data_IF_400562447078
#
_entry.id   IF_400562447078
#
_cell.length_a   1.000
_cell.length_b   1.000
_cell.length_c   1.000
_cell.angle_alpha   90.00
_cell.angle_beta   90.00
_cell.angle_gamma   90.00
#
_symmetry.space_group_name_H-M   'P 1'
#
loop_
_entity.id
_entity.type
_entity.pdbx_description
1 polymer ?
#
# COMPACT_ATOMS: atom_id res chain seq x y z
N UNK A 1 -14.91 3.78 -3.03
CA UNK A 1 -14.40 2.82 -1.60
C UNK A 1 -15.08 2.72 -0.48
N UNK A 2 -15.43 1.54 -0.38
CA UNK A 2 -16.69 1.83 1.14
C UNK A 2 -15.86 1.21 2.68
N UNK A 3 -16.34 1.34 3.89
CA UNK A 3 -15.73 1.09 4.79
C UNK A 3 -15.51 -0.46 5.10
N UNK A 4 -16.14 -1.33 3.96
CA UNK A 4 -16.38 -2.89 4.61
C UNK A 4 -14.89 -2.78 3.22
N UNK A 5 -15.25 -2.16 2.23
CA UNK A 5 -13.20 -2.51 1.61
C UNK A 5 -12.39 -2.09 2.22
N UNK A 6 -12.73 -1.42 2.61
CA UNK A 6 -11.19 -0.98 3.51
C UNK A 6 -10.89 -1.76 4.87
N UNK A 7 -12.06 -2.28 5.42
CA UNK A 7 -11.71 -3.25 6.58
C UNK A 7 -11.53 -4.70 6.07
N UNK A 8 -11.98 -5.21 4.79
CA UNK A 8 -10.97 -6.31 4.31
C UNK A 8 -10.19 -6.43 3.62
N UNK A 9 -9.61 -4.93 3.21
CA UNK A 9 -8.34 -4.55 2.98
C UNK A 9 -7.20 -4.75 4.24
N UNK A 10 -7.87 -4.33 4.95
CA UNK A 10 -6.97 -4.03 6.49
C UNK A 10 -6.92 -6.02 6.99
N UNK A 11 -7.79 -6.63 6.79
CA UNK A 11 -7.79 -7.93 6.54
C UNK A 11 -6.77 -8.84 6.41
N UNK A 12 -6.95 -8.56 4.92
CA UNK A 12 -5.94 -9.69 3.94
C UNK A 12 -4.73 -8.76 4.03
N UNK A 13 -4.43 -7.66 5.09
CA UNK A 13 -2.99 -7.01 4.38
C UNK A 13 -2.24 -8.22 5.14
N UNK A 14 -0.47 -7.98 4.50
CA UNK A 14 0.41 -8.84 4.98
C UNK A 14 1.02 -8.28 6.05
N UNK A 15 1.67 -9.06 6.69
CA UNK A 15 2.04 -8.94 8.35
C UNK A 15 3.44 -7.39 8.17
N UNK A 16 2.93 -6.49 8.99
CA UNK A 16 3.94 -5.07 8.62
C UNK A 16 3.77 -4.51 7.64
N UNK A 17 2.85 -4.51 6.48
CA UNK A 17 2.14 -3.54 5.68
C UNK A 17 1.67 -2.18 6.67
N UNK A 18 2.28 -1.02 6.27
CA UNK A 18 1.32 -0.01 6.79
C UNK A 18 0.71 0.77 6.10
N UNK A 19 0.72 0.68 4.55
CA UNK A 19 0.04 1.60 3.69
C UNK A 19 -0.54 1.03 2.37
N UNK A 20 -1.62 0.66 2.36
CA UNK A 20 -2.52 0.47 1.30
C UNK A 20 -2.83 1.40 -0.11
N UNK A 21 -2.53 1.14 -1.15
CA UNK A 21 -3.18 1.91 -1.94
C UNK A 21 -3.74 1.08 -3.57
N UNK A 22 -4.80 1.44 -3.70
CA UNK A 22 -5.62 1.33 -4.91
C UNK A 22 -5.49 1.51 -6.03
N UNK A 23 -5.13 1.22 -7.44
CA UNK A 23 -5.42 1.42 -8.75
C UNK A 23 -6.22 1.23 -9.85
N UNK A 24 -7.10 1.31 -10.29
CA UNK A 24 -7.91 0.49 -10.39
C UNK A 24 -8.77 -0.90 -9.79
N UNK A 25 -8.46 -2.01 -10.62
CA UNK A 25 -8.18 -3.27 -10.09
C UNK A 25 -6.98 -4.02 -8.87
N UNK A 26 -6.05 -2.99 -8.78
CA UNK A 26 -5.14 -3.28 -8.53
C UNK A 26 -4.66 -3.10 -6.91
N UNK A 27 -4.56 -3.73 -6.30
CA UNK A 27 -4.58 -3.39 -4.89
C UNK A 27 -2.91 -3.84 -4.29
N UNK A 28 -2.43 -2.87 -3.80
CA UNK A 28 -0.82 -2.49 -3.49
C UNK A 28 -0.52 -2.21 -1.80
N UNK A 29 -0.12 -3.34 -1.18
CA UNK A 29 0.70 -3.21 0.06
C UNK A 29 2.13 -2.59 0.01
N UNK A 30 2.33 -1.60 1.18
CA UNK A 30 3.60 -0.97 1.22
C UNK A 30 3.91 -0.91 2.44
N UNK A 31 5.20 -0.85 2.88
CA UNK A 31 5.79 -0.84 4.63
C UNK A 31 6.88 -0.01 4.05
N UNK A 32 7.00 1.07 5.13
CA UNK A 32 7.82 1.83 5.17
C UNK A 32 9.33 1.47 5.38
N UNK A 33 10.31 1.49 4.84
CA UNK A 33 11.74 1.31 5.02
C UNK A 33 12.31 2.84 4.94
N UNK A 34 12.75 3.07 6.81
CA UNK A 34 13.07 4.62 7.05
C UNK A 34 11.99 5.46 6.34
N UNK A 35 13.40 7.01 6.23
CA UNK A 35 12.76 8.04 5.94
C UNK A 35 12.16 8.45 4.73
N UNK A 36 13.07 7.90 3.40
CA UNK A 36 12.31 8.19 2.19
C UNK A 36 12.11 6.85 1.58
N UNK A 37 12.09 5.49 1.73
CA UNK A 37 11.84 4.61 1.03
C UNK A 37 11.20 3.57 1.38
N UNK A 38 10.36 3.03 0.64
CA UNK A 38 9.40 2.24 0.86
C UNK A 38 9.36 0.73 0.07
N UNK A 39 9.01 -0.35 0.66
CA UNK A 39 8.86 -1.77 0.32
C UNK A 39 7.28 -2.13 -0.64
N UNK A 40 7.34 -2.74 -1.10
CA UNK A 40 6.06 -3.20 -1.58
C UNK A 40 5.87 -4.98 -1.46
N UNK A 41 4.86 -5.27 -1.26
CA UNK A 41 4.82 -6.75 -1.15
C UNK A 41 4.27 -7.47 -2.85
N UNK A 42 5.26 -8.64 -2.94
CA UNK A 42 5.14 -9.20 -4.19
C UNK A 42 4.45 -10.44 -3.74
N UNK A 43 3.43 -10.73 -2.82
CA UNK A 43 2.98 -11.78 -2.79
C UNK A 43 3.87 -13.16 -1.23
N UNK A 44 4.94 -12.72 -1.78
CA UNK A 44 5.40 -14.05 -0.85
C UNK A 44 6.77 -13.27 -0.05
N UNK A 45 6.64 -11.96 -0.42
CA UNK A 45 7.91 -11.37 0.03
C UNK A 45 7.44 -9.79 -0.01
N UNK A 46 8.57 -9.04 0.75
CA UNK A 46 9.04 -7.38 0.52
C UNK A 46 9.97 -7.39 -0.20
N UNK A 47 9.63 -6.19 -1.22
CA UNK A 47 10.61 -6.53 -1.97
C UNK A 47 10.63 -4.74 -2.25
N UNK A 48 11.93 -3.78 -2.35
CA UNK A 48 12.16 -2.97 -2.88
C UNK A 48 11.34 -2.25 -4.34
N UNK A 49 10.88 -0.96 -4.10
CA UNK A 49 9.92 -0.08 -4.86
C UNK A 49 10.71 1.16 -5.27
N UNK A 50 10.12 1.55 -6.44
CA UNK A 50 10.88 2.92 -6.98
C UNK A 50 10.22 4.05 -6.22
N UNK A 51 8.77 4.01 -5.64
CA UNK A 51 8.10 4.60 -4.90
C UNK A 51 8.78 5.29 -4.00
N UNK A 52 8.10 6.07 -3.34
CA UNK A 52 8.91 7.03 -2.27
C UNK A 52 7.83 7.55 -1.44
N UNK A 53 7.32 7.09 -0.11
CA UNK A 53 6.56 8.59 0.57
C UNK A 53 5.58 10.19 -0.50
N UNK A 54 6.92 9.84 -1.07
CA UNK A 54 6.29 11.33 -1.87
C UNK A 54 4.93 11.14 -2.88
N UNK A 55 5.40 9.73 -3.61
CA UNK A 55 4.47 9.38 -4.50
C UNK A 55 3.22 8.72 -3.96
N UNK A 56 3.34 8.70 -2.87
CA UNK A 56 1.91 8.32 -1.75
C UNK A 56 0.66 9.25 -1.82
N UNK A 57 0.30 9.47 -3.16
CA UNK A 57 -0.88 10.99 -3.72
C UNK A 57 -1.79 10.17 -4.35
N UNK A 58 -3.15 11.05 -4.65
CA UNK A 58 -3.66 10.87 -5.89
C UNK A 58 -3.26 10.75 -6.71
N UNK A 59 -2.66 11.32 -7.31
CA UNK A 59 -2.14 11.43 -8.30
C UNK A 59 -1.57 10.57 -9.34
N UNK A 60 -1.16 9.14 -8.45
CA UNK A 60 -0.58 7.60 -8.80
C UNK A 60 -1.41 6.45 -8.63
N UNK A 61 -2.57 6.88 -7.52
CA UNK A 61 -3.43 5.85 -6.85
C UNK A 61 -4.72 6.39 -6.88
N UNK A 62 -5.82 5.82 -6.99
CA UNK A 62 -7.37 6.12 -6.95
C UNK A 62 -7.99 6.37 -5.11
N UNK A 63 -7.02 5.49 -4.80
CA UNK A 63 -7.06 5.10 -2.92
C UNK A 63 -6.18 5.06 -2.47
N UNK A 64 -5.65 5.50 -1.13
CA UNK A 64 -4.97 5.25 -0.16
C UNK A 64 -5.02 5.31 0.66
N UNK A 65 -4.50 4.35 1.95
CA UNK A 65 -4.99 4.60 3.13
C UNK A 65 -4.11 4.11 4.16
N UNK A 66 -3.75 4.66 5.47
CA UNK A 66 -2.77 3.84 6.42
C UNK A 66 -2.93 3.19 7.53
N UNK A 67 -2.83 2.00 7.29
CA UNK A 67 -3.96 0.70 7.99
C UNK A 67 -2.44 -0.62 9.41
#
# INVERSE_FOLDING_TARGET
>A
MTEKDLEKLKADKPEGATIVAVKGDRVTYFKEDGKDRLLTFNRTMWVRTWFTPFHMNLKHFDFIAVI
#
